data_IF_278693040191
#
_entry.id   IF_278693040191
#
_cell.length_a   1.000
_cell.length_b   1.000
_cell.length_c   1.000
_cell.angle_alpha   90.00
_cell.angle_beta   90.00
_cell.angle_gamma   90.00
#
_symmetry.space_group_name_H-M   'P 1'
#
loop_
_entity.id
_entity.type
_entity.pdbx_description
1 polymer ?
#
# COMPACT_ATOMS: atom_id res chain seq x y z
N UNK A 1 1.17 6.59 5.11
CA UNK A 1 1.60 5.56 4.06
C UNK A 1 0.23 5.30 3.33
N UNK A 2 -0.83 4.70 3.59
CA UNK A 2 -1.74 3.74 2.68
C UNK A 2 -2.59 4.98 1.74
N UNK A 3 -3.10 6.00 2.55
CA UNK A 3 -3.39 7.61 1.82
C UNK A 3 -2.27 7.86 0.92
N UNK A 4 -1.00 8.22 1.50
CA UNK A 4 -0.10 8.09 0.52
C UNK A 4 0.22 7.43 -0.84
N UNK A 5 0.33 6.07 -0.53
CA UNK A 5 0.46 5.23 -1.55
C UNK A 5 -0.52 5.41 -2.27
N UNK A 6 -1.76 5.74 -1.94
CA UNK A 6 -3.34 5.54 -3.14
C UNK A 6 -2.78 7.05 -3.74
N UNK A 7 -2.93 7.75 -3.25
CA UNK A 7 -2.34 9.17 -3.96
C UNK A 7 -1.41 8.65 -5.05
N UNK A 8 -0.17 8.39 -4.64
CA UNK A 8 0.94 8.08 -5.02
C UNK A 8 1.12 7.60 -6.76
N UNK A 9 0.24 6.59 -5.93
CA UNK A 9 -0.12 6.03 -7.97
C UNK A 9 -1.54 6.66 -8.58
N UNK A 10 -2.39 6.82 -8.45
CA UNK A 10 -3.44 7.91 -9.02
C UNK A 10 -2.56 8.51 -9.72
N UNK A 11 -1.62 9.88 -8.98
CA UNK A 11 -1.14 10.93 -9.70
C UNK A 11 -0.19 10.66 -11.06
N UNK A 12 0.80 9.64 -10.27
CA UNK A 12 1.79 8.85 -11.45
C UNK A 12 1.38 8.06 -12.40
N UNK A 13 -0.33 7.54 -12.80
CA UNK A 13 -0.78 6.99 -13.50
C UNK A 13 -1.25 7.41 -14.62
N UNK A 14 -1.57 8.82 -14.06
CA UNK A 14 -2.14 9.88 -14.99
C UNK A 14 -1.37 10.43 -15.51
N UNK A 15 0.11 10.32 -15.47
CA UNK A 15 0.61 11.13 -16.24
C UNK A 15 1.52 10.51 -17.42
N UNK A 16 1.71 10.68 -18.37
CA UNK A 16 2.08 10.74 -20.06
C UNK A 16 3.72 10.71 -19.69
N UNK A 17 4.32 11.12 -19.17
CA UNK A 17 5.69 11.14 -18.94
C UNK A 17 6.34 10.12 -17.98
N UNK A 18 5.36 9.25 -17.66
CA UNK A 18 5.77 8.18 -16.86
C UNK A 18 5.63 7.29 -17.44
N UNK A 19 6.21 6.37 -17.70
CA UNK A 19 6.86 5.04 -18.39
C UNK A 19 6.43 3.66 -17.45
N UNK A 20 6.75 3.63 -16.39
CA UNK A 20 6.33 2.58 -15.15
C UNK A 20 6.62 3.03 -13.76
N UNK A 21 6.24 2.27 -13.08
CA UNK A 21 6.30 2.78 -11.41
C UNK A 21 7.06 1.87 -10.65
N UNK A 22 8.35 2.25 -10.00
CA UNK A 22 8.90 1.21 -9.27
C UNK A 22 8.39 1.79 -7.99
N UNK A 23 8.01 0.69 -6.81
CA UNK A 23 7.83 0.44 -5.45
C UNK A 23 9.23 0.13 -4.93
N UNK A 24 9.89 0.70 -4.13
CA UNK A 24 11.02 0.66 -2.96
C UNK A 24 10.63 0.91 -1.96
N UNK A 25 11.55 0.53 -0.68
CA UNK A 25 11.62 0.75 0.55
C UNK A 25 13.08 0.98 0.49
N UNK A 26 13.12 1.89 1.95
CA UNK A 26 14.37 2.07 2.64
C UNK A 26 14.45 1.27 3.75
N UNK A 27 15.95 0.58 4.17
CA UNK A 27 15.45 -0.12 5.18
C UNK A 27 16.40 -1.24 5.12
N UNK A 28 15.97 -2.10 6.17
CA UNK A 28 16.35 -3.71 6.07
C UNK A 28 15.09 -4.54 5.59
N UNK A 29 14.00 -4.14 6.12
CA UNK A 29 12.78 -4.64 5.61
C UNK A 29 12.14 -3.86 3.77
N UNK A 30 11.31 -4.53 3.43
CA UNK A 30 10.38 -4.18 2.30
C UNK A 30 9.00 -3.49 3.03
N UNK A 31 8.70 -4.31 3.92
CA UNK A 31 7.47 -3.90 4.67
C UNK A 31 7.39 -4.57 5.68
N UNK A 32 7.33 -4.10 7.14
CA UNK A 32 7.80 -4.80 8.11
C UNK A 32 6.16 -5.22 8.81
N UNK A 33 5.01 -4.44 8.10
CA UNK A 33 3.79 -5.73 8.56
C UNK A 33 3.04 -4.53 9.27
N UNK A 34 1.97 -4.80 10.11
CA UNK A 34 1.31 -3.47 10.88
C UNK A 34 1.82 -2.56 11.81
N UNK A 35 1.51 -1.93 11.86
CA UNK A 35 2.03 -0.46 12.79
C UNK A 35 1.52 -1.29 14.54
N UNK A 36 2.41 -1.49 15.24
CA UNK A 36 1.74 -1.82 16.77
C UNK A 36 0.88 -0.50 17.45
N UNK A 37 0.99 0.59 17.17
CA UNK A 37 -0.04 1.43 18.41
C UNK A 37 -0.74 2.00 16.85
N UNK A 38 -1.26 1.29 15.82
CA UNK A 38 -2.51 1.17 14.71
C UNK A 38 -3.47 0.47 15.25
N UNK A 39 -2.68 -1.26 15.32
CA UNK A 39 -3.45 -2.37 16.10
C UNK A 39 -4.34 -1.95 17.41
N UNK A 40 -3.33 -1.04 17.80
CA UNK A 40 -3.40 -0.67 19.85
C UNK A 40 -4.92 -0.19 19.43
N UNK A 41 -4.89 0.78 18.37
CA UNK A 41 -6.27 1.95 18.35
C UNK A 41 -7.70 1.15 17.71
N UNK A 42 -6.95 -0.02 17.11
CA UNK A 42 -7.89 -0.85 15.93
C UNK A 42 -8.97 -1.71 17.32
N UNK A 43 -8.32 -2.00 18.21
CA UNK A 43 -8.64 -2.70 18.94
C UNK A 43 -10.41 -1.93 19.88
N UNK A 44 -9.99 -0.70 19.81
CA UNK A 44 -11.33 -0.23 20.35
C UNK A 44 -12.19 0.14 19.35
N UNK A 45 -12.17 -0.40 17.73
CA UNK A 45 -13.10 0.33 16.51
C UNK A 45 -14.41 -0.30 16.71
N UNK A 46 -15.57 0.63 16.37
CA UNK A 46 -17.12 -0.01 16.20
C UNK A 46 -16.30 -1.08 14.20
N UNK A 47 -17.33 -1.74 14.45
CA UNK A 47 -17.41 -2.34 13.14
C UNK A 47 -17.38 -1.58 12.14
N UNK A 48 -18.33 -0.64 11.89
CA UNK A 48 -18.09 0.36 10.97
C UNK A 48 -16.65 1.39 10.76
N UNK A 49 -16.20 1.45 11.65
CA UNK A 49 -14.84 1.86 11.86
C UNK A 49 -13.93 0.98 10.84
N UNK A 50 -13.82 -0.14 11.65
CA UNK A 50 -12.91 -1.59 10.94
C UNK A 50 -13.25 -1.67 9.26
N UNK A 51 -14.22 -1.30 9.15
CA UNK A 51 -14.94 -1.61 7.81
C UNK A 51 -14.20 -0.56 6.67
N UNK A 52 -14.44 0.92 7.36
CA UNK A 52 -13.60 2.26 6.96
C UNK A 52 -12.55 2.18 6.65
N UNK A 53 -11.90 1.48 7.56
CA UNK A 53 -10.04 1.20 7.68
C UNK A 53 -9.63 0.18 6.53
N UNK A 54 -10.60 -1.14 6.64
CA UNK A 54 -9.86 -2.35 5.55
C UNK A 54 -10.18 -1.56 4.02
N UNK A 55 -11.72 -0.79 4.39
CA UNK A 55 -11.69 -0.27 2.79
C UNK A 55 -10.61 0.46 2.25
N UNK A 56 -9.67 1.57 3.43
CA UNK A 56 -8.95 2.19 2.66
C UNK A 56 -7.38 1.10 1.94
N UNK A 57 -7.24 0.54 2.92
CA UNK A 57 -6.38 -0.45 2.68
C UNK A 57 -6.35 -1.61 1.07
N UNK A 58 -7.96 -1.83 0.82
CA UNK A 58 -8.19 -2.59 -0.19
C UNK A 58 -8.46 -1.36 -1.71
N UNK A 59 -9.02 -0.21 -1.09
CA UNK A 59 -8.66 0.99 -2.33
C UNK A 59 -6.96 0.90 -2.71
N UNK A 60 -6.21 1.37 -2.02
CA UNK A 60 -5.34 1.43 -2.24
C UNK A 60 -4.53 0.47 -3.10
N UNK A 61 -4.56 -0.60 -2.83
CA UNK A 61 -4.14 -1.94 -3.12
C UNK A 61 -4.62 -2.11 -4.73
N UNK A 62 -6.30 -1.97 -4.85
CA UNK A 62 -6.80 -1.92 -6.07
C UNK A 62 -5.87 -0.65 -6.82
N UNK A 63 -5.89 0.34 -7.00
CA UNK A 63 -5.68 1.72 -6.92
C UNK A 63 -3.53 1.50 -7.99
N UNK A 64 -3.02 0.34 -7.04
CA UNK A 64 -1.71 -0.16 -7.72
C UNK A 64 -2.25 -1.19 -8.81
N UNK A 65 -3.14 -2.10 -8.45
CA UNK A 65 -3.49 -3.30 -9.23
C UNK A 65 -3.46 -2.72 -10.46
N UNK A 66 -4.48 -1.83 -10.74
CA UNK A 66 -5.55 -0.94 -12.05
C UNK A 66 -4.68 -0.17 -12.10
N UNK A 67 -3.40 0.10 -12.10
CA UNK A 67 -2.49 1.47 -12.61
C UNK A 67 -2.02 1.33 -13.92
N UNK A 68 -2.33 2.12 -14.68
CA UNK A 68 -2.13 1.88 -16.57
C UNK A 68 -0.97 1.89 -16.62
N UNK A 69 -0.11 2.22 -16.14
CA UNK A 69 1.53 1.62 -15.96
C UNK A 69 2.09 0.85 -15.50
N UNK A 70 3.31 -0.58 -16.20
CA UNK A 70 3.95 -1.03 -15.60
C UNK A 70 4.24 -0.97 -14.22
N UNK A 71 4.23 -1.55 -13.23
CA UNK A 71 4.19 -1.38 -12.27
C UNK A 71 5.12 -2.66 -11.45
N UNK A 72 6.21 -2.46 -10.77
CA UNK A 72 7.69 -3.17 -10.56
C UNK A 72 7.52 -2.78 -8.59
N UNK A 73 7.72 -4.27 -7.96
CA UNK A 73 8.04 -3.99 -6.31
C UNK A 73 9.36 -4.54 -6.37
N UNK A 74 10.57 -3.46 -5.64
CA UNK A 74 11.58 -3.80 -5.91
C UNK A 74 11.88 -4.30 -4.64
N UNK A 75 11.57 -5.30 -3.69
CA UNK A 75 11.55 -6.29 -2.67
C UNK A 75 13.14 -6.38 -2.61
N UNK A 76 13.82 -5.14 -1.37
CA UNK A 76 15.46 -5.55 -0.72
C UNK A 76 15.24 -6.43 0.36
N UNK A 77 14.35 -6.72 0.91
CA UNK A 77 14.00 -7.23 2.57
C UNK A 77 12.50 -8.25 2.54
N UNK A 78 12.08 -8.38 4.42
CA UNK A 78 11.77 -9.04 4.71
C UNK A 78 9.80 -8.49 4.34
N UNK A 79 8.96 -8.78 4.29
CA UNK A 79 7.56 -8.86 3.79
C UNK A 79 6.64 -9.13 4.58
N UNK A 80 5.81 -8.99 5.20
CA UNK A 80 4.65 -9.74 6.58
C UNK A 80 3.47 -8.60 6.11
N UNK A 81 2.27 -9.52 5.80
CA UNK A 81 1.03 -8.90 6.40
C UNK A 81 0.54 -8.17 4.89
N UNK A 82 0.12 -6.91 5.14
CA UNK A 82 -0.38 -6.34 3.98
C UNK A 82 0.63 -5.69 2.96
N UNK A 83 1.92 -5.81 3.48
CA UNK A 83 3.07 -5.87 2.38
C UNK A 83 3.13 -7.13 1.23
N UNK A 84 2.84 -8.28 1.82
CA UNK A 84 2.63 -9.02 0.54
C UNK A 84 1.53 -8.78 -0.51
N UNK A 85 0.37 -8.35 0.13
CA UNK A 85 -0.88 -7.47 -0.93
C UNK A 85 0.18 -6.10 -1.81
N UNK A 86 1.23 -5.65 -1.12
CA UNK A 86 1.88 -4.43 -2.01
C UNK A 86 2.62 -5.03 -2.63
N UNK A 87 3.28 -6.06 -2.45
CA UNK A 87 3.76 -7.10 -3.38
C UNK A 87 3.31 -7.95 -4.66
N UNK A 88 2.08 -8.34 -4.57
CA UNK A 88 0.85 -8.72 -5.55
C UNK A 88 0.08 -8.14 -6.26
N UNK A 89 -0.67 -6.82 -6.27
CA UNK A 89 -0.73 -6.11 -6.77
C UNK A 89 -0.08 -5.36 -7.56
#
# INVERSE_FOLDING_TARGET
>A
VIQQLKATFASVGARDDVRAVVLAAEGPAFCAGADLNWMRRMADYTRAENLADAGELAAMLRTIYECPKPTIARVQGDVYAGGTGLVAA
#
